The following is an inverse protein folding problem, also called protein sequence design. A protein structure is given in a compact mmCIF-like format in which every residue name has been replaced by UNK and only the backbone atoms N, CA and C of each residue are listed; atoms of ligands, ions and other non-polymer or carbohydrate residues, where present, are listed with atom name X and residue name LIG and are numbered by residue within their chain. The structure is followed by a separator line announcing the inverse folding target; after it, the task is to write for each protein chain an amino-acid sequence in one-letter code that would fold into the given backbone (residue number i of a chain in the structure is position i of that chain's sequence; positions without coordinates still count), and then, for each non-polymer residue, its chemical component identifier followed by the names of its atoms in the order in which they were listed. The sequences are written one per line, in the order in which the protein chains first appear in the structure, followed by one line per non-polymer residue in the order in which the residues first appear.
data_IF_051271983875
#
_entry.id   IF_051271983875
#
_cell.length_a   1.000
_cell.length_b   1.000
_cell.length_c   1.000
_cell.angle_alpha   90.00
_cell.angle_beta   90.00
_cell.angle_gamma   90.00
#
_symmetry.space_group_name_H-M   'P 1'
#
loop_
_entity.id
_entity.type
_entity.pdbx_description
1 polymer ?
#
# COMPACT_ATOMS: atom_id res chain seq x y z
N UNK A 1 5.28 0.53 -15.56
CA UNK A 1 5.11 1.47 -14.37
C UNK A 1 5.98 2.75 -14.30
N UNK A 2 5.37 3.84 -13.56
CA UNK A 2 5.47 4.98 -13.09
C UNK A 2 7.19 4.45 -12.36
N UNK A 3 8.08 5.50 -12.69
CA UNK A 3 9.28 5.32 -11.68
C UNK A 3 9.33 5.40 -10.18
N UNK A 4 8.24 6.34 -9.90
CA UNK A 4 7.93 6.28 -8.45
C UNK A 4 6.84 4.86 -8.02
N UNK A 5 6.49 4.31 -8.97
CA UNK A 5 5.30 2.99 -8.70
C UNK A 5 6.40 2.18 -8.95
N UNK A 6 7.43 1.96 -9.62
CA UNK A 6 8.15 1.00 -9.61
C UNK A 6 9.10 1.30 -8.06
N UNK A 7 9.43 2.40 -7.69
CA UNK A 7 10.79 2.53 -6.55
C UNK A 7 9.45 2.11 -4.75
N UNK A 8 8.39 2.37 -5.10
CA UNK A 8 7.70 1.82 -4.15
C UNK A 8 7.28 0.68 -3.56
N UNK A 9 7.08 -0.34 -4.93
CA UNK A 9 6.78 -1.55 -5.39
C UNK A 9 8.19 -2.78 -4.64
N UNK A 10 9.45 -1.56 -5.25
CA UNK A 10 10.17 -2.44 -4.61
C UNK A 10 10.71 -2.35 -3.31
N UNK A 11 10.88 -1.15 -2.88
CA UNK A 11 10.38 -0.58 -0.93
C UNK A 11 9.81 -1.42 -0.52
N UNK A 12 8.42 -2.10 -1.05
CA UNK A 12 7.79 -3.01 -0.27
C UNK A 12 7.91 -4.30 -0.32
N UNK A 13 8.79 -4.92 -1.20
CA UNK A 13 9.40 -6.43 -1.55
C UNK A 13 9.17 -6.91 -2.87
N UNK A 14 8.40 -6.18 -3.56
CA UNK A 14 8.31 -6.37 -5.27
C UNK A 14 7.28 -8.35 -4.79
N UNK A 15 7.61 -9.16 -5.69
CA UNK A 15 6.78 -10.22 -5.61
C UNK A 15 6.90 -11.13 -4.27
N UNK A 16 7.50 -10.80 -3.52
CA UNK A 16 7.94 -11.13 -2.00
C UNK A 16 6.48 -10.78 -1.59
N UNK A 17 6.03 -9.07 -1.59
CA UNK A 17 5.17 -7.90 -0.82
C UNK A 17 3.77 -9.11 -1.62
N UNK A 18 3.85 -9.26 -2.70
CA UNK A 18 3.04 -9.80 -4.06
C UNK A 18 2.42 -11.39 -3.02
N UNK A 19 3.07 -12.28 -2.40
CA UNK A 19 2.47 -13.22 -2.39
C UNK A 19 2.67 -13.35 -0.91
N UNK A 20 3.17 -12.69 -0.30
CA UNK A 20 2.73 -12.77 1.84
C UNK A 20 1.45 -11.54 1.76
N UNK A 21 0.95 -10.93 0.95
CA UNK A 21 -0.30 -9.81 1.37
C UNK A 21 -1.22 -10.45 0.44
N UNK A 22 -1.14 -10.84 -0.68
CA UNK A 22 -2.60 -11.05 -1.20
C UNK A 22 -2.61 -9.85 -2.37
N UNK A 23 -1.45 -9.16 -1.99
CA UNK A 23 -1.91 -8.27 -3.13
C UNK A 23 -1.71 -7.81 -4.74
N UNK A 24 -2.56 -7.87 -5.42
CA UNK A 24 -2.81 -8.14 -6.90
C UNK A 24 -3.76 -6.51 -7.50
N UNK A 25 -4.08 -6.34 -8.57
CA UNK A 25 -4.73 -5.34 -9.33
C UNK A 25 -3.63 -4.17 -9.24
N UNK A 26 -2.20 -4.27 -9.35
CA UNK A 26 -1.49 -3.15 -9.04
C UNK A 26 -1.78 -1.88 -10.17
N UNK A 27 -1.97 -0.61 -9.98
CA UNK A 27 -2.07 0.30 -10.91
C UNK A 27 -1.20 1.33 -10.70
N UNK A 28 -0.28 1.43 -11.36
CA UNK A 28 0.77 2.82 -11.56
C UNK A 28 -0.20 4.22 -11.77
N UNK A 29 0.52 5.35 -10.57
CA UNK A 29 -0.27 6.42 -10.67
C UNK A 29 1.21 7.86 -11.46
N UNK A 30 0.58 8.63 -11.77
CA UNK A 30 1.33 9.64 -11.94
C UNK A 30 3.19 9.57 -10.92
N UNK A 31 2.27 9.38 -9.80
CA UNK A 31 3.32 9.84 -8.43
C UNK A 31 3.22 9.12 -7.44
N UNK A 32 2.59 7.76 -7.74
CA UNK A 32 2.59 6.39 -6.61
C UNK A 32 2.08 4.80 -7.71
N UNK A 33 1.61 4.51 -6.49
CA UNK A 33 0.72 3.05 -7.03
C UNK A 33 -0.36 2.88 -5.79
N UNK A 34 -1.55 1.94 -6.29
CA UNK A 34 -2.83 1.54 -6.06
C UNK A 34 -3.00 0.00 -5.77
N UNK A 35 -3.00 -0.56 -5.03
CA UNK A 35 -3.05 -2.07 -5.10
C UNK A 35 -4.70 -2.15 -4.34
N UNK A 36 -4.94 -3.91 -4.95
CA UNK A 36 -5.73 -4.76 -3.31
C UNK A 36 -4.98 -5.25 -3.02
N UNK A 37 -5.08 -5.34 -1.74
CA UNK A 37 -4.55 -6.05 -0.81
C UNK A 37 -5.43 -7.32 0.01
N UNK A 38 -4.67 -8.55 0.39
CA UNK A 38 -5.61 -9.57 0.84
C UNK A 38 -6.03 -9.26 2.30
N UNK A 39 -7.14 -10.26 2.60
CA UNK A 39 -7.67 -9.84 4.54
C UNK A 39 -6.66 -9.82 5.23
N UNK A 40 -7.01 -9.01 6.07
CA UNK A 40 -6.35 -8.75 7.37
C UNK A 40 -7.01 -7.97 8.35
N UNK A 41 -6.47 -7.95 9.79
CA UNK A 41 -7.22 -7.61 10.66
C UNK A 41 -7.72 -5.59 10.27
N UNK A 42 -7.81 -5.25 9.64
CA UNK A 42 -8.32 -3.71 9.71
C UNK A 42 -10.11 -3.69 8.41
N UNK A 43 -9.67 -5.01 7.93
CA UNK A 43 -10.50 -5.00 6.57
C UNK A 43 -10.18 -4.44 5.71
N UNK A 44 -9.41 -4.06 5.88
CA UNK A 44 -9.04 -2.52 4.59
C UNK A 44 -8.70 -3.82 3.32
N UNK A 45 -9.32 -3.24 1.82
CA UNK A 45 -8.73 -4.62 0.82
C UNK A 45 -7.76 -3.66 -0.33
N UNK A 46 -7.90 -2.17 0.02
CA UNK A 46 -7.14 -1.17 -0.80
C UNK A 46 -6.28 -0.01 0.01
N UNK A 47 -5.33 -0.17 -0.97
CA UNK A 47 -4.20 0.76 -0.62
C UNK A 47 -3.51 1.47 -1.65
N UNK A 48 -3.39 2.36 -1.14
CA UNK A 48 -2.88 3.65 -2.64
C UNK A 48 -1.42 4.70 -1.41
N UNK A 49 -0.49 4.27 -2.24
CA UNK A 49 0.64 5.47 -1.90
C UNK A 49 1.22 5.95 -3.07
N UNK A 50 1.62 7.45 -2.31
CA UNK A 50 1.89 8.42 -3.31
C UNK A 50 2.94 8.97 -2.86
N UNK A 51 3.85 9.70 -3.75
CA UNK A 51 4.59 10.30 -3.29
C UNK A 51 4.18 11.98 -2.91
N UNK A 52 4.31 12.46 -2.11
CA UNK A 52 3.95 14.08 -1.86
C UNK A 52 4.85 15.48 -2.32
N UNK A 53 4.69 16.41 -2.28
CA UNK A 53 5.71 17.50 -2.72
C UNK A 53 7.25 17.61 -1.23
N UNK A 54 6.98 16.79 -0.60
CA UNK A 54 7.89 17.05 0.59
C UNK A 54 8.98 16.19 0.29
N UNK A 55 8.86 14.53 -0.87
CA UNK A 55 9.23 14.14 -1.04
C UNK A 55 9.31 12.99 0.10
N UNK A 56 8.18 12.66 0.88
CA UNK A 56 7.55 11.75 0.97
C UNK A 56 6.77 11.08 1.22
N UNK A 57 6.30 9.59 1.87
CA UNK A 57 4.79 8.97 1.06
C UNK A 57 3.58 9.41 1.81
N UNK A 58 2.12 9.61 1.57
CA UNK A 58 0.86 9.50 1.86
C UNK A 58 0.16 8.15 1.40
N UNK A 59 -0.04 7.59 2.87
CA UNK A 59 -0.62 5.96 2.44
C UNK A 59 -2.00 6.35 2.95
N UNK A 60 -2.88 5.41 1.76
CA UNK A 60 -4.12 5.60 2.04
C UNK A 60 -4.84 4.18 2.78
N UNK A 61 -5.46 3.50 3.80
CA UNK A 61 -5.98 1.98 3.37
C UNK A 61 -7.54 2.45 3.05
N UNK A 62 -7.92 1.85 2.63
CA UNK A 62 -9.51 1.97 2.22
C UNK A 62 -10.28 0.60 2.21
N UNK A 63 -11.73 0.50 1.94
CA UNK A 63 -12.01 -0.78 1.57
C UNK A 63 -13.01 -0.08 0.43
N UNK A 64 -13.15 -0.95 -0.73
CA UNK A 64 -13.73 -1.26 -1.68
C UNK A 64 -15.11 -2.07 -1.25
N UNK A 65 -16.28 -1.56 -1.34
CA UNK A 65 -17.80 -2.30 -0.89
C UNK A 65 -18.03 -2.96 -2.40
N UNK A 66 -18.96 -3.69 -1.90
CA UNK A 66 -19.17 -4.53 -3.05
C UNK A 66 -20.21 -3.70 -4.20
N UNK A 67 -20.62 -2.72 -3.89
CA UNK A 67 -21.70 -1.11 -4.51
C UNK A 67 -20.27 -0.47 -4.91
N UNK A 68 -19.29 -0.73 -5.19
CA UNK A 68 -18.16 0.17 -5.42
C UNK A 68 -17.86 1.35 -4.84
N UNK A 69 -18.15 1.52 -3.28
CA UNK A 69 -17.95 2.44 -2.66
C UNK A 69 -16.50 2.38 -2.40
N UNK A 70 -16.03 3.57 -1.98
CA UNK A 70 -14.91 3.22 -1.65
C UNK A 70 -15.03 4.39 0.30
N UNK A 71 -14.22 3.43 0.58
CA UNK A 71 -14.39 3.98 2.45
C UNK A 71 -12.99 3.98 2.90
N UNK A 72 -12.67 5.23 3.15
CA UNK A 72 -11.22 5.58 4.10
C UNK A 72 -11.63 4.56 5.44
N UNK A 73 -9.98 3.75 5.36
CA UNK A 73 -10.30 3.26 6.78
C UNK A 73 -9.09 4.06 7.49
N UNK A 74 -8.23 4.49 7.02
CA UNK A 74 -7.22 5.05 7.49
C UNK A 74 -6.48 5.56 6.73
N UNK A 75 -5.48 6.98 7.02
CA UNK A 75 -4.34 7.65 5.91
C UNK A 75 -4.03 8.11 7.11
N UNK A 76 -1.84 8.15 6.23
CA UNK A 76 -0.96 8.24 7.42
C UNK A 76 -0.27 9.18 5.91
N UNK A 77 0.00 10.42 6.85
CA UNK A 77 0.88 11.58 5.38
C UNK A 77 2.32 11.44 5.84
N UNK A 78 3.29 11.58 4.76
CA UNK A 78 4.27 11.85 5.24
C UNK A 78 5.52 10.73 5.81
N UNK A 79 5.16 10.14 5.31
CA UNK A 79 5.62 8.39 5.82
C UNK A 79 7.20 8.63 5.01
N UNK A 80 7.82 8.19 5.73
CA UNK A 80 9.62 7.99 5.15
C UNK A 80 9.69 6.95 4.41
N UNK A 81 10.46 6.36 3.77
CA UNK A 81 10.42 5.50 2.69
C UNK A 81 11.00 4.43 3.48
N UNK A 82 11.78 4.17 4.31
CA UNK A 82 12.24 3.49 5.32
C UNK A 82 11.30 2.56 6.32
N UNK A 83 10.40 3.80 6.24
CA UNK A 83 8.97 3.17 7.85
C UNK A 83 7.60 2.45 6.42
N UNK A 84 8.10 2.32 5.17
CA UNK A 84 6.48 2.17 4.52
C UNK A 84 6.34 0.15 4.65
N UNK A 85 7.17 -0.49 5.58
CA UNK A 85 6.76 -1.67 5.10
C UNK A 85 6.58 -1.65 7.00
N UNK A 86 6.89 -0.74 7.76
CA UNK A 86 6.65 -1.25 9.17
C UNK A 86 5.41 -0.82 8.80
N UNK A 87 5.08 0.31 8.49
CA UNK A 87 3.84 0.90 8.61
C UNK A 87 2.72 -0.01 8.03
N UNK A 88 3.32 -0.32 6.91
CA UNK A 88 2.05 -1.50 6.64
C UNK A 88 1.94 -3.03 7.04
N UNK A 89 3.14 -3.51 7.69
CA UNK A 89 3.25 -4.59 9.17
C UNK A 89 1.82 -4.34 9.92
N UNK A 90 2.50 -3.02 10.71
CA UNK A 90 1.92 -2.70 11.68
C UNK A 90 0.26 -2.46 12.12
N UNK A 91 -0.38 -1.41 10.34
CA UNK A 91 -1.52 -1.50 10.08
C UNK A 91 -2.26 -2.74 10.16
N UNK A 92 -1.85 -3.61 8.59
CA UNK A 92 -2.39 -4.36 8.62
C UNK A 92 -2.40 -6.21 9.31
N UNK A 93 -1.48 -6.19 9.63
CA UNK A 93 -0.93 -7.27 10.77
C UNK A 93 -0.16 -8.16 9.96
N UNK A 94 -0.32 -8.10 8.83
CA UNK A 94 0.30 -8.83 7.72
C UNK A 94 1.60 -8.54 7.68
N UNK A 95 2.59 -10.04 7.56
CA UNK A 95 3.87 -9.93 7.00
C UNK A 95 4.32 -9.78 5.52
N UNK A 96 5.40 -8.71 5.18
CA UNK A 96 5.89 -8.64 3.77
C UNK A 96 6.96 -9.32 3.50
N UNK A 97 7.51 -10.44 4.20
CA UNK A 97 8.58 -11.65 4.13
C UNK A 97 8.25 -12.45 5.09
N UNK A 98 9.12 -13.84 5.15
CA UNK A 98 8.63 -14.61 5.91
C UNK A 98 9.63 -14.64 7.66
N UNK A 99 10.52 -13.66 7.54
CA UNK A 99 11.39 -13.82 8.86
C UNK A 99 11.58 -11.80 9.00
#
# INVERSE_FOLDING_TARGET
MSNVANEIWRTLGGNKFKVMTGARDMVSLENGIRMKIGRNKTNANWMEITLNGLDLYDVTFAKLTRKFEMKSVKEYDNVYNDMLVSLFESHTGMYTKLY
#
